data_IF_261921944272
#
_entry.id   IF_261921944272
#
_cell.length_a   1.000
_cell.length_b   1.000
_cell.length_c   1.000
_cell.angle_alpha   90.00
_cell.angle_beta   90.00
_cell.angle_gamma   90.00
#
_symmetry.space_group_name_H-M   'P 1'
#
loop_
_entity.id
_entity.type
_entity.pdbx_description
1 polymer ?
#
# COMPACT_ATOMS: atom_id res chain seq x y z
N UNK A 1 8.83 -14.77 20.50
CA UNK A 1 10.01 -14.63 19.36
C UNK A 1 9.06 -13.37 18.21
N UNK A 2 9.86 -11.86 18.15
CA UNK A 2 10.03 -11.06 17.81
C UNK A 2 11.16 -11.18 16.41
N UNK A 3 10.56 -11.31 15.47
CA UNK A 3 11.60 -11.25 13.93
C UNK A 3 10.70 -10.78 12.41
N UNK A 4 11.50 -10.87 11.72
CA UNK A 4 10.71 -10.84 10.45
C UNK A 4 10.18 -11.94 9.38
N UNK A 5 8.86 -12.95 9.40
CA UNK A 5 8.37 -13.46 8.35
C UNK A 5 8.03 -13.28 6.88
N UNK A 6 8.62 -13.84 6.51
CA UNK A 6 8.19 -14.03 5.20
C UNK A 6 6.54 -14.19 4.67
N UNK A 7 5.90 -13.18 4.01
CA UNK A 7 4.31 -13.45 3.70
C UNK A 7 4.19 -15.09 2.93
N UNK A 8 5.11 -15.24 1.82
CA UNK A 8 5.07 -16.56 1.73
C UNK A 8 4.86 -17.95 2.48
N UNK A 9 5.70 -17.53 3.16
CA UNK A 9 5.82 -19.10 4.03
C UNK A 9 4.58 -18.91 5.05
N UNK A 10 4.27 -17.88 5.51
CA UNK A 10 2.51 -17.61 6.54
C UNK A 10 1.90 -18.40 5.69
N UNK A 11 1.81 -17.85 4.03
CA UNK A 11 0.62 -18.40 3.12
C UNK A 11 0.77 -20.05 2.63
N UNK A 12 2.17 -20.19 3.08
CA UNK A 12 2.53 -22.44 2.91
C UNK A 12 1.29 -22.44 4.29
N UNK A 13 1.49 -22.06 5.20
CA UNK A 13 1.27 -22.45 6.64
C UNK A 13 -0.26 -22.43 6.58
N UNK A 14 -0.86 -21.46 6.42
CA UNK A 14 -2.47 -21.39 5.82
C UNK A 14 -2.63 -22.42 5.04
N UNK A 15 -1.81 -22.45 4.18
CA UNK A 15 -2.73 -23.70 3.04
C UNK A 15 -2.68 -24.92 3.55
N UNK A 16 -1.60 -25.29 4.44
CA UNK A 16 -2.13 -26.76 5.19
C UNK A 16 -2.84 -27.11 6.19
N UNK A 17 -3.67 -25.48 6.77
CA UNK A 17 -4.76 -26.07 7.46
C UNK A 17 -6.09 -25.28 7.11
N UNK A 18 -7.08 -26.27 7.79
CA UNK A 18 -8.30 -25.33 8.15
C UNK A 18 -8.31 -24.65 9.15
N UNK A 19 -7.32 -24.65 10.05
CA UNK A 19 -7.60 -23.75 11.71
C UNK A 19 -7.13 -22.09 10.77
N UNK A 20 -7.68 -21.74 12.05
CA UNK A 20 -6.53 -20.17 12.30
C UNK A 20 -5.57 -19.97 12.29
N UNK A 21 -4.87 -19.56 11.71
CA UNK A 21 -3.30 -19.42 11.97
C UNK A 21 -3.34 -17.84 13.13
N UNK A 22 -2.72 -17.68 13.99
CA UNK A 22 -2.45 -17.02 14.95
C UNK A 22 -0.91 -16.69 15.38
N UNK A 23 -0.45 -15.61 14.79
CA UNK A 23 0.66 -14.65 15.66
C UNK A 23 0.59 -14.24 16.80
N UNK A 24 1.18 -14.84 18.01
CA UNK A 24 1.28 -14.01 18.94
C UNK A 24 1.48 -12.96 19.78
N UNK A 25 2.70 -12.97 19.20
CA UNK A 25 3.86 -11.81 19.72
C UNK A 25 3.71 -11.27 18.11
N UNK A 26 4.38 -9.50 18.52
CA UNK A 26 3.96 -8.32 17.30
C UNK A 26 5.35 -9.63 15.93
N UNK A 27 5.45 -8.87 14.93
CA UNK A 27 5.63 -9.57 14.02
C UNK A 27 6.44 -8.78 13.04
N UNK A 28 7.38 -8.19 11.85
CA UNK A 28 7.48 -7.93 10.68
C UNK A 28 7.07 -9.18 9.41
N UNK A 29 5.92 -8.50 8.90
CA UNK A 29 6.04 -9.45 7.66
C UNK A 29 6.16 -8.63 6.42
N UNK A 30 6.91 -9.54 5.97
CA UNK A 30 7.65 -8.99 4.46
C UNK A 30 7.54 -9.53 3.00
N UNK A 31 7.32 -9.25 2.30
CA UNK A 31 7.25 -9.60 1.07
C UNK A 31 6.82 -8.65 0.12
N UNK A 32 6.47 -9.23 -1.07
CA UNK A 32 5.58 -7.94 -2.30
C UNK A 32 4.24 -8.20 -1.70
N UNK A 33 3.80 -7.12 -2.41
CA UNK A 33 1.97 -6.66 -2.08
C UNK A 33 1.01 -7.67 -2.51
N UNK A 34 1.37 -9.18 -3.33
CA UNK A 34 0.65 -9.72 -3.87
C UNK A 34 0.66 -11.03 -2.53
N UNK A 35 2.03 -11.83 -2.25
CA UNK A 35 1.90 -12.40 -0.51
C UNK A 35 1.45 -11.63 0.19
N UNK A 36 1.69 -10.22 0.75
CA UNK A 36 1.30 -9.59 1.87
C UNK A 36 0.20 -9.17 1.77
N UNK A 37 -0.69 -9.48 0.67
CA UNK A 37 -2.11 -9.20 0.83
C UNK A 37 -2.69 -10.55 1.10
N UNK A 38 -2.37 -11.68 0.07
CA UNK A 38 -2.49 -13.08 0.24
C UNK A 38 -2.57 -13.30 1.62
N UNK A 39 -1.57 -13.17 2.79
CA UNK A 39 -1.36 -13.86 3.99
C UNK A 39 -2.30 -13.09 5.27
N UNK A 40 -2.27 -11.47 4.67
CA UNK A 40 -3.10 -10.74 5.67
C UNK A 40 -4.45 -10.78 5.53
N UNK A 41 -5.02 -10.65 3.95
CA UNK A 41 -6.17 -10.13 4.17
C UNK A 41 -7.21 -11.08 3.24
N UNK A 42 -6.52 -12.37 2.57
CA UNK A 42 -7.19 -13.62 1.97
C UNK A 42 -6.96 -14.83 3.14
N UNK A 43 -5.91 -14.72 4.14
CA UNK A 43 -5.93 -15.95 4.90
C UNK A 43 -6.35 -15.33 6.08
N UNK A 44 -6.26 -14.30 6.35
CA UNK A 44 -7.34 -13.27 7.56
C UNK A 44 -6.19 -14.29 8.93
N UNK A 45 -4.54 -14.07 8.61
CA UNK A 45 -3.98 -14.67 9.88
C UNK A 45 -3.93 -13.61 11.00
N UNK A 46 -4.73 -13.68 12.23
CA UNK A 46 -4.66 -13.08 13.42
C UNK A 46 -3.20 -12.63 13.93
N UNK A 47 -3.23 -11.23 13.63
CA UNK A 47 -1.62 -10.70 14.45
C UNK A 47 -1.46 -9.87 15.73
N UNK A 48 -0.26 -10.24 16.32
CA UNK A 48 -0.05 -10.24 17.75
C UNK A 48 -0.16 -8.25 16.87
N UNK A 49 -0.68 -7.60 18.51
CA UNK A 49 -0.27 -5.97 18.61
C UNK A 49 0.43 -5.48 18.27
N UNK A 50 0.74 -4.41 17.43
CA UNK A 50 1.80 -3.80 17.20
C UNK A 50 2.63 -4.70 15.99
N UNK A 51 2.44 -5.52 15.20
CA UNK A 51 2.94 -5.84 13.92
C UNK A 51 3.27 -5.27 12.99
N UNK A 52 3.87 -5.28 11.93
CA UNK A 52 4.60 -3.95 10.61
C UNK A 52 4.41 -5.09 9.57
N UNK A 53 4.31 -5.10 8.75
CA UNK A 53 4.27 -4.86 6.94
C UNK A 53 5.48 -4.72 6.17
N UNK A 54 6.25 -4.79 5.75
CA UNK A 54 7.11 -4.34 4.59
C UNK A 54 6.99 -5.08 3.25
N UNK A 55 6.36 -3.67 2.49
CA UNK A 55 6.03 -4.59 1.41
C UNK A 55 6.63 -4.32 -0.10
N UNK A 56 7.24 -4.62 -0.42
CA UNK A 56 8.47 -4.80 -2.13
C UNK A 56 7.65 -4.90 -3.00
N UNK A 57 8.39 -3.75 -4.22
CA UNK A 57 8.02 -4.08 -5.03
C UNK A 57 6.80 -2.60 -5.66
N UNK A 58 6.32 -2.56 -6.88
CA UNK A 58 5.63 -1.97 -6.88
C UNK A 58 4.11 -2.44 -6.71
N UNK A 59 3.15 -1.70 -6.19
CA UNK A 59 1.85 -1.51 -5.68
C UNK A 59 0.84 -0.50 -6.17
N UNK A 60 -0.36 -1.29 -6.46
CA UNK A 60 -1.54 -0.20 -6.77
C UNK A 60 -1.93 0.44 -5.31
N UNK A 61 -2.57 1.76 -5.09
CA UNK A 61 -3.13 2.50 -4.33
C UNK A 61 -4.13 1.40 -3.72
N UNK A 62 -5.03 0.93 -4.64
CA UNK A 62 -5.99 -0.07 -3.76
C UNK A 62 -5.39 -1.17 -2.65
N UNK A 63 -4.06 -1.90 -3.25
CA UNK A 63 -3.41 -3.08 -2.69
C UNK A 63 -2.79 -2.24 -1.49
N UNK A 64 -1.77 -0.97 -1.45
CA UNK A 64 -1.68 -0.37 -0.68
C UNK A 64 -2.65 -0.31 0.57
N UNK A 65 -3.97 0.77 0.32
CA UNK A 65 -4.83 1.37 1.30
C UNK A 65 -5.52 -0.05 1.86
N UNK A 66 -5.37 -1.17 1.29
CA UNK A 66 -6.12 -2.51 1.94
C UNK A 66 -5.08 -3.36 2.68
N UNK A 67 -3.59 -2.95 2.76
CA UNK A 67 -2.99 -3.67 3.47
C UNK A 67 -2.51 -2.34 5.00
N UNK A 68 -2.65 -1.14 4.59
CA UNK A 68 -2.58 -0.85 6.14
C UNK A 68 -3.69 -0.47 6.63
N UNK A 69 -5.20 -1.39 5.84
CA UNK A 69 -6.48 -1.21 6.89
C UNK A 69 -6.46 -2.31 7.51
N UNK A 70 -5.53 -3.31 7.60
CA UNK A 70 -5.53 -4.39 8.51
C UNK A 70 -5.08 -4.28 9.73
N UNK A 71 -6.01 -4.57 10.70
CA UNK A 71 -6.21 -4.38 12.08
C UNK A 71 -4.49 -4.52 12.63
N UNK A 72 -4.11 -3.76 13.96
CA UNK A 72 -2.94 -4.13 14.46
C UNK A 72 -1.47 -4.24 13.57
N UNK A 73 -1.73 -3.54 12.01
CA UNK A 73 -0.60 -3.54 11.03
C UNK A 73 -0.37 -1.96 11.31
N UNK A 74 1.32 -1.91 11.14
CA UNK A 74 1.50 -0.42 10.59
C UNK A 74 2.28 -0.88 8.93
N UNK A 75 1.97 -0.42 7.81
CA UNK A 75 2.73 -0.94 6.62
C UNK A 75 3.33 0.00 6.43
N UNK A 76 5.33 -0.61 5.80
CA UNK A 76 5.78 0.60 5.03
C UNK A 76 6.21 -0.13 3.60
N UNK A 77 6.38 0.30 2.61
CA UNK A 77 6.04 0.22 1.17
C UNK A 77 7.67 1.02 0.51
N UNK A 78 8.33 -0.28 0.57
CA UNK A 78 9.61 0.09 0.32
C UNK A 78 10.06 0.28 -1.40
N UNK A 79 8.85 -0.29 -2.07
CA UNK A 79 8.30 0.15 -3.69
C UNK A 79 8.09 1.50 -3.96
N UNK A 80 7.16 1.28 -4.89
CA UNK A 80 6.21 2.91 -5.31
C UNK A 80 4.73 2.57 -5.81
N UNK A 81 4.19 3.31 -5.09
CA UNK A 81 2.68 2.87 -5.45
C UNK A 81 2.50 3.82 -6.95
N UNK A 82 1.59 2.49 -7.79
CA UNK A 82 2.02 3.22 -8.94
C UNK A 82 0.46 2.88 -9.53
N UNK A 83 -0.13 4.02 -10.26
CA UNK A 83 -1.82 4.06 -10.18
C UNK A 83 -1.83 5.30 -11.08
N UNK A 84 -3.03 5.40 -11.63
CA UNK A 84 -3.57 6.40 -12.44
C UNK A 84 -4.16 7.44 -11.29
N UNK A 85 -4.00 8.81 -11.69
CA UNK A 85 -4.47 9.97 -11.12
C UNK A 85 -6.01 9.88 -10.38
N UNK A 86 -7.01 9.13 -11.24
CA UNK A 86 -7.89 9.05 -10.29
C UNK A 86 -8.16 7.85 -9.24
N UNK A 87 -7.51 7.34 -9.10
CA UNK A 87 -7.37 6.52 -8.46
C UNK A 87 -6.29 6.55 -6.82
N UNK A 88 -5.35 8.02 -6.99
CA UNK A 88 -4.44 8.47 -6.00
C UNK A 88 -5.41 9.63 -5.34
N UNK A 89 -6.23 10.24 -6.14
CA UNK A 89 -6.92 11.70 -6.04
C UNK A 89 -8.01 11.62 -6.61
N UNK A 90 -9.40 12.33 -6.15
CA UNK A 90 -10.47 12.90 -6.73
C UNK A 90 -10.78 14.24 -5.97
N UNK A 91 -10.82 15.07 -7.30
CA UNK A 91 -11.77 16.36 -6.84
C UNK A 91 -10.77 17.64 -5.32
N UNK A 92 -9.37 16.88 -6.05
CA UNK A 92 -8.76 18.16 -5.18
C UNK A 92 -8.19 17.33 -4.14
N UNK A 93 -8.67 15.66 -3.72
CA UNK A 93 -8.47 15.25 -2.11
C UNK A 93 -8.15 13.76 -2.79
N UNK A 94 -7.26 13.20 -1.85
CA UNK A 94 -6.85 11.72 -2.25
C UNK A 94 -7.94 11.06 -1.87
N UNK A 95 -7.36 10.14 -2.54
CA UNK A 95 -8.45 8.65 -2.05
C UNK A 95 -8.52 8.14 -0.60
N UNK A 96 -9.42 7.14 -0.78
CA UNK A 96 -9.31 6.71 0.85
C UNK A 96 -8.03 5.74 1.14
N UNK A 97 -7.82 4.55 -0.10
CA UNK A 97 -6.89 3.85 -0.19
C UNK A 97 -5.50 4.44 -0.12
N UNK A 98 -5.17 5.75 -1.22
CA UNK A 98 -4.00 6.10 -0.73
C UNK A 98 -3.81 6.91 0.72
N UNK A 99 -4.89 7.85 1.06
CA UNK A 99 -4.81 7.85 2.88
C UNK A 99 -4.40 7.24 3.47
N UNK A 100 -5.26 6.11 3.56
CA UNK A 100 -4.60 5.12 3.84
C UNK A 100 -3.22 4.05 4.33
N UNK A 101 -2.72 4.14 2.70
CA UNK A 101 -1.17 3.78 2.92
C UNK A 101 -0.51 5.28 2.99
N UNK A 102 -0.32 6.30 2.87
CA UNK A 102 0.28 7.47 2.94
C UNK A 102 0.36 7.87 4.91
N UNK A 103 -0.76 7.22 5.18
CA UNK A 103 -0.96 7.41 6.78
C UNK A 103 -0.31 6.63 7.79
N UNK A 104 0.01 5.50 6.95
CA UNK A 104 1.61 4.24 7.44
C UNK A 104 2.90 4.30 6.68
N UNK A 105 2.86 5.14 5.85
CA UNK A 105 3.90 5.68 5.15
C UNK A 105 4.10 6.96 4.45
N UNK A 106 4.35 7.82 5.23
CA UNK A 106 4.48 9.07 4.64
C UNK A 106 5.33 9.53 4.00
N UNK A 107 6.52 8.99 3.59
CA UNK A 107 7.49 9.18 2.23
C UNK A 107 7.01 8.34 1.23
N UNK A 108 6.08 7.29 1.03
CA UNK A 108 5.83 6.33 -0.06
C UNK A 108 6.20 7.28 -1.29
N UNK A 109 6.73 6.58 -2.24
CA UNK A 109 7.07 7.22 -3.48
C UNK A 109 6.08 7.03 -4.24
N UNK A 110 5.32 7.78 -5.20
CA UNK A 110 4.40 7.88 -6.42
C UNK A 110 4.42 7.50 -7.60
N UNK A 111 4.37 6.79 -8.34
CA UNK A 111 4.02 7.31 -10.17
C UNK A 111 3.08 7.38 -10.47
N UNK A 112 2.28 8.70 -11.01
CA UNK A 112 1.06 8.73 -12.03
C UNK A 112 1.43 8.05 -13.19
N UNK A 113 0.12 7.14 -13.60
CA UNK A 113 0.94 6.06 -14.88
C UNK A 113 -0.16 6.43 -16.01
N UNK A 114 -1.00 7.48 -15.20
CA UNK A 114 -2.11 7.93 -16.80
C UNK A 114 -1.10 8.34 -18.20
N UNK A 115 -1.76 7.63 -19.64
CA UNK A 115 -0.85 7.72 -20.30
C UNK A 115 -1.09 8.86 -21.46
N UNK A 116 -2.06 9.04 -21.48
CA UNK A 116 -2.82 10.30 -21.95
C UNK A 116 -3.78 11.08 -21.62
N UNK A 117 -3.69 12.16 -21.69
CA UNK A 117 -4.88 13.57 -21.20
C UNK A 117 -4.52 14.45 -20.65
N UNK A 118 -5.82 14.66 -19.93
CA UNK A 118 -5.22 16.52 -19.11
C UNK A 118 -5.68 15.74 -17.38
N UNK A 119 -4.66 16.09 -16.99
CA UNK A 119 -4.78 15.76 -15.50
C UNK A 119 -5.23 17.28 -14.60
N UNK A 120 -6.16 17.04 -13.64
CA UNK A 120 -6.33 17.85 -12.73
C UNK A 120 -5.46 18.46 -11.57
N UNK A 121 -5.14 20.02 -11.77
CA UNK A 121 -4.43 20.72 -11.50
C UNK A 121 -4.14 20.22 -9.67
N UNK A 122 -5.69 20.23 -9.30
CA UNK A 122 -5.90 19.78 -7.83
C UNK A 122 -5.71 18.42 -7.09
N UNK A 123 -5.99 17.54 -7.68
CA UNK A 123 -5.57 16.33 -8.25
C UNK A 123 -3.92 16.11 -7.90
N UNK A 124 -3.50 16.18 -8.89
CA UNK A 124 -1.92 16.31 -9.10
C UNK A 124 -1.45 17.40 -7.44
N UNK A 125 -2.04 18.25 -6.98
CA UNK A 125 -1.42 18.64 -5.99
C UNK A 125 -2.33 18.44 -4.75
N UNK A 126 -2.99 17.45 -4.51
CA UNK A 126 -3.51 16.43 -3.54
C UNK A 126 -2.11 15.46 -3.71
N UNK A 127 -1.98 14.61 -4.34
CA UNK A 127 -1.28 13.63 -4.43
C UNK A 127 0.55 13.85 -4.08
N UNK A 128 0.62 15.50 -4.93
CA UNK A 128 2.28 15.63 -4.07
C UNK A 128 1.96 16.48 -2.80
N UNK A 129 1.21 16.74 -2.05
CA UNK A 129 1.00 17.05 -0.53
C UNK A 129 0.58 15.73 0.24
N UNK A 130 0.53 14.40 -0.36
CA UNK A 130 -0.22 13.57 0.08
C UNK A 130 1.26 13.30 0.58
N UNK A 131 2.50 13.08 0.16
CA UNK A 131 3.33 12.40 0.39
C UNK A 131 4.68 13.09 0.30
N UNK A 132 5.71 13.11 1.88
CA UNK A 132 6.97 13.73 1.35
C UNK A 132 8.11 13.15 0.57
N UNK A 133 7.65 11.70 -0.32
CA UNK A 133 8.69 10.98 -1.28
C UNK A 133 8.34 11.31 -2.57
N UNK A 134 8.99 10.90 -3.71
CA UNK A 134 8.88 11.45 -4.67
C UNK A 134 7.58 10.98 -5.38
N UNK A 135 7.05 11.95 -6.41
CA UNK A 135 5.59 12.04 -7.08
C UNK A 135 6.43 12.19 -8.41
N UNK A 136 6.11 11.21 -9.58
CA UNK A 136 6.33 11.05 -10.62
C UNK A 136 5.50 11.20 -11.92
N UNK A 137 5.23 11.80 -12.90
CA UNK A 137 4.55 11.70 -14.07
C UNK A 137 5.04 11.05 -14.88
N UNK A 138 5.02 9.65 -15.74
CA UNK A 138 5.90 8.68 -16.27
C UNK A 138 5.31 9.26 -17.80
N UNK A 139 4.27 10.05 -18.32
CA UNK A 139 4.07 10.29 -19.54
C UNK A 139 3.73 11.68 -19.65
N UNK A 140 4.07 12.27 -20.86
CA UNK A 140 3.71 13.73 -21.13
C UNK A 140 2.22 14.17 -21.11
N UNK A 141 1.95 14.83 -19.81
CA UNK A 141 0.57 15.30 -19.71
C UNK A 141 0.40 16.81 -19.71
N UNK A 142 -0.86 17.04 -20.27
CA UNK A 142 -1.16 18.49 -19.82
C UNK A 142 -2.02 18.49 -18.46
N UNK A 143 -1.61 19.31 -17.46
CA UNK A 143 -2.13 19.81 -16.11
C UNK A 143 -2.94 20.95 -16.31
N UNK A 144 -4.39 20.84 -16.01
CA UNK A 144 -4.91 21.61 -15.98
C UNK A 144 -5.82 22.06 -14.41
N UNK A 145 -5.88 23.74 -14.57
CA UNK A 145 -6.77 23.89 -13.44
C UNK A 145 -7.24 25.44 -13.31
N UNK A 146 -7.58 26.05 -12.72
CA UNK A 146 -7.67 27.06 -11.93
C UNK A 146 -7.32 27.85 -11.24
#
# INVERSE_FOLDING_TARGET
NTGTLAAADIGAVTAGTTGTVTLTNAQTISGTGAEVTAALITDAVTLGAGSNATVSGNITAEVAGNIANVTDITAAFSGTITDSLANLADSGSMTTNFSRARGDDGDVNVVVSDNTGTLAAADVAAVTAGTTGTVTLTNAQTISGT
#
